data_IF_361106139125
#
_entry.id   IF_361106139125
#
_cell.length_a   1.000
_cell.length_b   1.000
_cell.length_c   1.000
_cell.angle_alpha   90.00
_cell.angle_beta   90.00
_cell.angle_gamma   90.00
#
_symmetry.space_group_name_H-M   'P 1'
#
loop_
_entity.id
_entity.type
_entity.pdbx_description
1 polymer ?
#
# COMPACT_ATOMS: atom_id res chain seq x y z
N UNK A 1 12.93 -2.66 -21.72
CA UNK A 1 11.96 -3.14 -21.13
C UNK A 1 10.92 -1.66 -21.59
N UNK A 2 9.91 -2.05 -22.36
CA UNK A 2 8.99 -1.05 -22.30
C UNK A 2 7.43 -1.11 -21.17
N UNK A 3 6.88 -0.29 -20.26
CA UNK A 3 6.01 -0.64 -19.34
C UNK A 3 5.14 0.84 -19.98
N UNK A 4 3.74 -0.10 -20.49
CA UNK A 4 3.16 1.15 -20.49
C UNK A 4 3.19 2.09 -22.00
N UNK A 5 4.43 1.68 -22.56
CA UNK A 5 4.77 2.20 -24.24
C UNK A 5 5.31 3.30 -23.80
N UNK A 6 6.23 3.33 -22.48
CA UNK A 6 7.71 3.97 -22.02
C UNK A 6 8.88 3.04 -21.87
N UNK A 7 9.96 3.62 -22.01
CA UNK A 7 10.92 2.73 -22.23
C UNK A 7 11.36 3.16 -21.08
N UNK A 8 12.07 2.24 -20.24
CA UNK A 8 12.71 2.34 -19.07
C UNK A 8 13.95 2.02 -19.05
N UNK A 9 15.01 2.74 -18.75
CA UNK A 9 16.23 2.44 -19.08
C UNK A 9 16.77 1.93 -17.53
N UNK A 10 16.24 2.47 -16.54
CA UNK A 10 17.09 2.48 -15.06
C UNK A 10 15.90 1.40 -14.19
N UNK A 11 15.94 0.91 -14.10
CA UNK A 11 14.74 0.02 -13.02
C UNK A 11 15.24 0.32 -11.58
N UNK A 12 14.70 1.11 -10.87
CA UNK A 12 14.10 1.06 -9.33
C UNK A 12 12.90 0.96 -9.12
N UNK A 13 12.72 0.52 -7.47
CA UNK A 13 11.57 -0.22 -7.39
C UNK A 13 10.53 1.72 -7.19
N UNK A 14 11.12 2.29 -7.09
CA UNK A 14 10.26 3.40 -7.23
C UNK A 14 9.70 4.46 -8.73
N UNK A 15 10.36 4.15 -9.36
CA UNK A 15 10.39 4.15 -10.77
C UNK A 15 9.49 3.35 -11.39
N UNK A 16 9.33 2.27 -11.38
CA UNK A 16 8.29 1.24 -11.69
C UNK A 16 7.33 1.87 -11.02
N UNK A 17 7.04 2.01 -9.43
CA UNK A 17 6.08 2.01 -8.84
C UNK A 17 5.15 3.75 -9.78
N UNK A 18 6.02 4.63 -9.95
CA UNK A 18 5.86 5.97 -10.40
C UNK A 18 4.61 5.60 -12.05
N UNK A 19 5.04 4.62 -12.71
CA UNK A 19 4.80 3.65 -13.91
C UNK A 19 3.57 3.15 -13.41
N UNK A 20 2.80 3.17 -12.19
CA UNK A 20 1.64 2.75 -12.34
C UNK A 20 1.75 1.04 -11.92
N UNK A 21 2.73 0.56 -12.10
CA UNK A 21 2.85 -0.80 -11.80
C UNK A 21 3.20 -1.99 -10.54
N UNK A 22 1.83 -2.04 -10.32
CA UNK A 22 1.43 -2.68 -8.79
C UNK A 22 2.02 -4.60 -8.90
N UNK A 23 3.17 -4.46 -7.84
CA UNK A 23 3.25 -6.19 -7.87
C UNK A 23 2.07 -6.66 -6.66
N UNK A 24 1.87 -7.49 -7.36
CA UNK A 24 0.77 -8.71 -6.35
C UNK A 24 2.01 -10.30 -5.81
N UNK A 25 2.51 -9.76 -4.65
CA UNK A 25 3.53 -11.33 -5.18
C UNK A 25 2.73 -12.55 -4.51
N UNK A 26 3.05 -14.01 -5.06
CA UNK A 26 2.31 -14.87 -5.11
C UNK A 26 2.37 -15.33 -3.29
N UNK A 27 3.14 -14.91 -2.60
CA UNK A 27 2.57 -14.88 -0.76
C UNK A 27 2.30 -13.42 -0.26
N UNK A 28 1.03 -13.10 -0.70
CA UNK A 28 0.29 -11.87 -0.11
C UNK A 28 0.19 -11.94 1.44
N UNK A 29 0.76 -12.69 2.21
CA UNK A 29 0.67 -13.24 3.71
C UNK A 29 1.90 -12.65 3.73
N UNK A 30 3.05 -13.01 3.33
CA UNK A 30 4.20 -12.69 4.24
C UNK A 30 4.69 -11.76 3.86
N UNK A 31 4.78 -11.25 2.31
CA UNK A 31 5.03 -10.54 0.97
C UNK A 31 4.40 -8.89 0.55
N UNK A 32 3.31 -9.69 1.13
CA UNK A 32 2.24 -8.37 0.51
C UNK A 32 1.95 -7.19 1.38
N UNK A 33 2.01 -7.56 2.68
CA UNK A 33 1.45 -6.44 3.78
C UNK A 33 2.84 -6.78 5.01
N UNK A 34 2.99 -5.58 5.84
CA UNK A 34 3.56 -5.41 6.85
C UNK A 34 3.00 -6.23 8.07
N UNK A 35 2.79 -7.37 8.07
CA UNK A 35 1.93 -7.85 9.08
C UNK A 35 1.90 -7.18 10.75
N UNK A 36 3.03 -6.79 10.99
CA UNK A 36 3.59 -5.79 12.33
C UNK A 36 2.90 -4.98 12.76
N UNK A 37 2.30 -3.71 11.14
CA UNK A 37 1.84 -2.53 10.93
C UNK A 37 0.10 -2.89 11.18
N UNK A 38 -0.69 -1.67 11.40
CA UNK A 38 -1.64 -1.48 11.20
C UNK A 38 -1.65 -1.33 10.02
N UNK A 39 -2.86 -2.12 9.36
CA UNK A 39 -3.55 -2.25 7.86
C UNK A 39 -3.34 -0.92 7.45
N UNK A 40 -4.20 0.39 8.07
CA UNK A 40 -3.74 1.41 7.59
C UNK A 40 -2.51 1.65 6.48
N UNK A 41 -1.27 1.86 7.63
CA UNK A 41 0.19 1.73 7.37
C UNK A 41 0.74 1.15 5.80
N UNK A 42 0.06 -0.34 6.49
CA UNK A 42 0.29 -1.30 5.48
C UNK A 42 0.12 -1.42 4.46
N UNK A 43 -1.25 -0.78 3.97
CA UNK A 43 -1.69 -0.52 2.68
C UNK A 43 -1.32 0.49 2.10
N UNK A 44 -0.75 2.16 2.77
CA UNK A 44 -0.42 2.71 1.89
C UNK A 44 1.30 2.75 1.85
N UNK A 45 2.27 1.94 2.50
CA UNK A 45 3.54 1.94 2.33
C UNK A 45 4.34 1.67 1.06
N UNK A 46 3.60 1.34 -0.13
CA UNK A 46 4.18 1.48 -1.62
C UNK A 46 4.11 3.04 -1.83
N UNK A 47 3.30 3.77 -1.27
CA UNK A 47 2.84 5.50 -1.52
C UNK A 47 3.09 6.57 -0.65
N UNK A 48 3.55 5.87 0.36
CA UNK A 48 3.58 6.66 1.48
C UNK A 48 4.15 8.18 1.31
N UNK A 49 5.14 7.37 0.89
CA UNK A 49 6.00 9.46 0.04
C UNK A 49 5.30 9.78 -1.09
N UNK A 50 3.80 9.83 -1.17
CA UNK A 50 3.56 10.53 -2.21
C UNK A 50 3.29 11.57 -1.33
N UNK A 51 2.38 12.78 -2.66
CA UNK A 51 1.92 13.91 -1.61
C UNK A 51 0.09 13.55 -1.02
N UNK A 52 -0.15 12.30 -1.54
CA UNK A 52 -1.70 11.80 -0.41
C UNK A 52 -1.34 12.13 0.78
N UNK A 53 -0.39 10.85 0.91
CA UNK A 53 0.03 10.33 2.46
C UNK A 53 0.88 11.01 3.31
N UNK A 54 1.77 11.84 2.35
CA UNK A 54 2.67 12.96 3.20
C UNK A 54 2.59 13.95 2.58
N UNK A 55 3.57 14.79 3.50
CA UNK A 55 3.74 16.45 2.96
C UNK A 55 5.09 16.96 3.83
N UNK A 56 6.26 16.95 2.49
CA UNK A 56 7.87 16.99 3.45
C UNK A 56 7.97 16.37 4.33
N UNK A 57 7.94 15.06 4.10
CA UNK A 57 8.57 13.84 4.94
C UNK A 57 7.90 14.02 5.94
N UNK A 58 6.57 14.68 6.22
CA UNK A 58 5.09 14.20 7.05
C UNK A 58 3.99 13.62 7.00
N UNK A 59 4.28 12.70 7.92
CA UNK A 59 3.01 12.19 7.11
C UNK A 59 1.60 12.73 7.41
N UNK A 60 0.33 12.23 6.48
CA UNK A 60 -1.22 12.71 6.87
C UNK A 60 -1.82 11.39 7.43
N UNK A 61 -2.02 10.89 9.02
CA UNK A 61 -2.37 9.73 9.36
C UNK A 61 -3.71 9.73 8.92
N UNK A 62 -4.52 11.02 9.22
CA UNK A 62 -5.58 11.10 8.62
C UNK A 62 -5.91 10.57 7.19
N UNK A 63 -5.65 11.12 6.65
CA UNK A 63 -5.33 10.49 4.99
C UNK A 63 -4.99 9.16 4.53
N UNK A 64 -4.00 8.75 5.48
CA UNK A 64 -4.07 6.92 5.72
C UNK A 64 -5.12 6.21 6.11
N UNK A 65 -5.91 7.16 7.08
CA UNK A 65 -6.81 5.93 7.82
C UNK A 65 -8.23 6.09 6.90
N UNK A 66 -8.64 7.21 6.41
CA UNK A 66 -9.44 7.50 5.41
C UNK A 66 -9.44 6.52 4.31
N UNK A 67 -8.50 6.53 3.68
CA UNK A 67 -7.85 6.03 2.65
C UNK A 67 -8.05 4.08 3.14
N UNK A 68 -7.40 3.98 4.05
CA UNK A 68 -7.54 2.72 4.75
C UNK A 68 -9.40 2.03 5.02
N UNK A 69 -10.06 2.77 5.51
CA UNK A 69 -11.62 3.12 5.90
C UNK A 69 -12.12 2.52 4.06
N UNK A 70 -12.22 3.35 3.32
CA UNK A 70 -12.31 3.21 2.06
C UNK A 70 -12.48 1.89 1.62
N UNK A 71 -10.92 1.44 1.44
CA UNK A 71 -10.60 0.02 1.08
C UNK A 71 -11.32 -1.00 1.38
N UNK A 72 -11.45 -1.23 3.17
CA UNK A 72 -12.17 -2.06 3.71
C UNK A 72 -13.31 -2.27 3.31
N UNK A 73 -14.52 -0.79 2.94
CA UNK A 73 -15.71 -0.80 2.98
C UNK A 73 -15.69 -1.35 1.20
N UNK A 74 -14.72 -1.18 0.57
CA UNK A 74 -14.48 -1.41 -0.98
C UNK A 74 -14.42 -2.93 -1.20
N UNK A 75 -13.48 -3.33 -0.44
CA UNK A 75 -13.15 -4.87 -0.51
C UNK A 75 -13.96 -5.88 0.77
N UNK A 76 -14.83 -5.29 1.63
CA UNK A 76 -15.27 -5.89 2.55
C UNK A 76 -14.33 -6.72 3.08
N UNK A 77 -13.13 -5.73 3.66
CA UNK A 77 -12.03 -6.91 4.35
C UNK A 77 -12.77 -6.81 5.67
N UNK A 78 -12.74 -8.34 6.42
CA UNK A 78 -13.20 -8.80 7.78
C UNK A 78 -12.09 -8.67 9.10
N UNK A 79 -12.17 -6.96 9.30
CA UNK A 79 -11.49 -6.95 10.59
C UNK A 79 -12.34 -5.32 11.43
N UNK A 80 -11.55 -5.28 12.58
CA UNK A 80 -12.96 -4.60 13.49
C UNK A 80 -11.91 -3.25 12.76
N UNK A 81 -11.14 -2.70 12.06
CA UNK A 81 -10.89 -1.41 11.73
C UNK A 81 -9.31 -1.20 11.06
N UNK A 82 -9.49 0.18 10.78
CA UNK A 82 -7.93 0.44 9.73
C UNK A 82 -6.70 0.31 10.68
N UNK A 83 -7.08 0.72 11.80
CA UNK A 83 -5.70 0.26 13.01
C UNK A 83 -5.82 -1.14 13.30
N UNK A 84 -6.57 -2.40 13.16
CA UNK A 84 -6.15 -3.72 13.57
C UNK A 84 -4.86 -4.17 12.02
N UNK A 85 -4.11 -4.65 13.35
CA UNK A 85 -2.91 -5.31 12.80
C UNK A 85 -2.87 -6.03 11.82
N UNK A 86 -2.30 -5.86 10.80
CA UNK A 86 -2.60 -6.90 9.35
C UNK A 86 -2.22 -8.02 9.50
N UNK A 87 -1.33 -8.23 10.55
CA UNK A 87 -0.82 -10.36 10.86
C UNK A 87 -2.22 -10.89 11.36
N UNK A 88 -3.68 -9.88 11.90
CA UNK A 88 -4.13 -10.18 12.91
C UNK A 88 -5.68 -10.94 11.93
N UNK A 89 -5.38 -10.42 10.74
CA UNK A 89 -6.72 -11.06 9.40
C UNK A 89 -6.20 -12.22 9.12
N UNK A 90 -7.37 -13.07 9.46
CA UNK A 90 -7.14 -14.55 9.01
C UNK A 90 -6.86 -15.29 7.20
N UNK A 91 -7.28 -14.49 6.88
CA UNK A 91 -7.28 -14.53 5.30
C UNK A 91 -6.25 -14.47 4.44
N UNK A 92 -5.36 -12.93 4.67
CA UNK A 92 -4.75 -12.74 3.83
C UNK A 92 -5.16 -11.87 2.61
#
# INVERSE_FOLDING_TARGET
MTIAGKTVSRFSPSTVQALGLGRIPEDRMTTGLVTNLPLADSMVLPRIGTAAFSRNGLLKPDAIRAFAEAQIKAYDIRCPGPMTRAGALSGG
#
